data_IF_622590627562
#
_entry.id   IF_622590627562
#
_cell.length_a   1.000
_cell.length_b   1.000
_cell.length_c   1.000
_cell.angle_alpha   90.00
_cell.angle_beta   90.00
_cell.angle_gamma   90.00
#
_symmetry.space_group_name_H-M   'P 1'
#
loop_
_entity.id
_entity.type
_entity.pdbx_description
1 polymer ?
#
# COMPACT_ATOMS: atom_id res chain seq x y z
N UNK A 1 23.16 -41.65 -4.42
CA UNK A 1 23.14 -40.31 -5.15
C UNK A 1 21.98 -39.62 -5.59
N UNK A 2 21.10 -39.70 -4.29
CA UNK A 2 19.17 -39.26 -4.39
C UNK A 2 19.16 -38.33 -3.64
N UNK A 3 19.35 -39.02 -1.99
CA UNK A 3 19.22 -37.70 -1.15
C UNK A 3 19.42 -36.48 -1.03
N UNK A 4 20.93 -36.11 -1.56
CA UNK A 4 21.57 -35.30 -2.07
C UNK A 4 20.71 -33.93 -2.68
N UNK A 5 20.82 -33.97 -3.89
CA UNK A 5 19.42 -34.02 -5.26
C UNK A 5 17.91 -33.77 -4.41
N UNK A 6 17.38 -34.54 -3.57
CA UNK A 6 16.19 -33.87 -3.16
C UNK A 6 16.34 -33.10 -1.81
N UNK A 7 17.58 -32.63 -0.78
CA UNK A 7 17.47 -31.83 0.09
C UNK A 7 18.03 -30.53 -0.95
N UNK A 8 18.53 -30.35 -1.93
CA UNK A 8 18.90 -29.45 -2.70
C UNK A 8 17.61 -29.21 -2.98
N UNK A 9 16.45 -29.40 -3.86
CA UNK A 9 15.77 -29.39 -4.37
C UNK A 9 14.39 -28.62 -3.21
N UNK A 10 14.36 -29.10 -1.49
CA UNK A 10 13.89 -28.52 -1.06
C UNK A 10 14.08 -27.40 -0.19
N UNK A 11 15.54 -27.22 -0.53
CA UNK A 11 16.10 -25.78 -0.09
C UNK A 11 16.01 -25.03 -0.74
N UNK A 12 15.96 -25.07 -2.47
CA UNK A 12 16.05 -23.52 -3.33
C UNK A 12 14.30 -23.68 -3.44
N UNK A 13 13.23 -24.48 -3.40
CA UNK A 13 12.16 -24.32 -3.14
C UNK A 13 11.72 -23.55 -1.54
N UNK A 14 12.15 -24.17 -0.27
CA UNK A 14 12.16 -23.00 0.80
C UNK A 14 12.93 -21.81 0.56
N UNK A 15 14.10 -21.30 -0.43
CA UNK A 15 14.67 -19.43 -0.69
C UNK A 15 13.58 -19.35 -1.32
N UNK A 16 12.93 -20.07 -2.51
CA UNK A 16 12.05 -18.99 -3.55
C UNK A 16 11.00 -18.97 -2.80
N UNK A 17 10.17 -19.86 -1.44
CA UNK A 17 9.31 -19.21 -1.29
C UNK A 17 9.23 -18.15 -0.17
N UNK A 18 10.20 -17.95 0.21
CA UNK A 18 11.19 -16.67 1.04
C UNK A 18 11.39 -15.64 0.21
N UNK A 19 11.80 -15.85 -0.84
CA UNK A 19 12.19 -14.66 -1.78
C UNK A 19 10.68 -13.66 -2.07
N UNK A 20 9.94 -15.05 -2.45
CA UNK A 20 8.49 -14.62 -3.10
C UNK A 20 8.09 -13.79 -2.38
N UNK A 21 7.74 -13.97 -0.55
CA UNK A 21 7.14 -13.40 0.48
C UNK A 21 7.27 -12.19 0.81
N UNK A 22 9.30 -11.91 0.82
CA UNK A 22 9.52 -11.13 1.12
C UNK A 22 9.12 -10.05 -0.36
N UNK A 23 9.30 -10.17 -1.58
CA UNK A 23 8.52 -9.57 -2.88
C UNK A 23 7.77 -8.76 -2.57
N UNK A 24 6.63 -9.90 -2.53
CA UNK A 24 5.12 -9.25 -2.01
C UNK A 24 4.78 -8.55 -1.20
N UNK A 25 6.05 -8.32 -0.03
CA UNK A 25 5.36 -7.64 0.91
C UNK A 25 6.53 -6.25 0.80
N UNK A 26 6.73 -6.17 -0.58
CA UNK A 26 7.74 -4.73 -0.52
C UNK A 26 6.70 -4.26 -1.58
N UNK A 27 5.63 -4.73 -2.54
CA UNK A 27 5.24 -4.32 -3.26
C UNK A 27 3.79 -3.43 -2.44
N UNK A 28 3.39 -4.65 -1.43
CA UNK A 28 1.96 -3.68 -0.63
C UNK A 28 2.73 -2.41 0.19
N UNK A 29 4.05 -2.46 0.52
CA UNK A 29 4.72 -1.10 1.57
C UNK A 29 5.07 0.51 -0.04
N UNK A 30 4.48 -0.23 -0.71
CA UNK A 30 5.35 1.14 -1.80
C UNK A 30 4.27 1.84 -2.47
N UNK A 31 4.08 3.20 -1.95
CA UNK A 31 2.59 3.75 -2.25
C UNK A 31 2.56 3.91 -3.24
N UNK A 32 1.49 3.75 -3.82
CA UNK A 32 1.31 3.85 -5.45
C UNK A 32 1.55 4.78 -5.98
N UNK A 33 1.02 5.88 -5.24
CA UNK A 33 1.03 7.89 -5.13
C UNK A 33 2.49 8.20 -5.15
N UNK A 34 3.35 7.35 -4.71
CA UNK A 34 4.71 8.10 -4.40
C UNK A 34 5.25 8.96 -5.68
N UNK A 35 4.87 8.86 -6.55
CA UNK A 35 5.99 9.83 -7.92
C UNK A 35 5.06 11.02 -7.92
N UNK A 36 3.67 11.09 -7.14
CA UNK A 36 3.32 12.21 -7.88
C UNK A 36 3.54 13.52 -6.55
N UNK A 37 2.93 14.79 -6.93
CA UNK A 37 3.23 16.19 -5.95
C UNK A 37 2.33 16.17 -5.50
N UNK A 38 2.56 16.85 -4.10
CA UNK A 38 1.40 16.88 -2.71
C UNK A 38 0.17 17.39 -3.76
N UNK A 39 -0.25 18.30 -3.99
CA UNK A 39 -1.57 18.63 -5.20
C UNK A 39 -2.07 17.20 -5.83
N UNK A 40 -1.41 16.64 -6.54
CA UNK A 40 -1.41 14.72 -7.17
C UNK A 40 -2.49 14.19 -6.60
N UNK A 41 -1.42 13.95 -5.35
CA UNK A 41 -1.90 13.00 -4.39
C UNK A 41 -3.12 13.42 -3.44
N UNK A 42 -3.04 14.75 -3.69
CA UNK A 42 -4.60 15.04 -3.13
C UNK A 42 -5.86 14.95 -4.18
N UNK A 43 -5.58 15.08 -5.46
CA UNK A 43 -6.33 14.72 -6.23
C UNK A 43 -7.05 13.21 -6.50
N UNK A 44 -6.35 12.72 -6.37
CA UNK A 44 -6.28 11.30 -6.57
C UNK A 44 -7.26 10.88 -5.08
N UNK A 45 -6.62 11.49 -4.05
CA UNK A 45 -7.32 10.55 -2.81
C UNK A 45 -9.23 11.06 -3.23
N UNK A 46 -9.08 12.66 -3.21
CA UNK A 46 -10.18 12.91 -3.91
C UNK A 46 -11.34 12.13 -4.58
N UNK A 47 -10.53 12.13 -6.04
CA UNK A 47 -10.85 11.59 -6.94
C UNK A 47 -11.34 9.81 -6.49
N UNK A 48 -10.68 9.17 -5.51
CA UNK A 48 -11.06 7.48 -5.30
C UNK A 48 -12.04 7.50 -4.32
N UNK A 49 -12.13 9.18 -3.45
CA UNK A 49 -13.15 8.90 -2.47
C UNK A 49 -14.67 9.12 -2.91
N UNK A 50 -14.57 10.37 -3.92
CA UNK A 50 -15.71 10.50 -4.53
C UNK A 50 -16.51 9.52 -5.86
N UNK A 51 -15.55 8.20 -6.11
CA UNK A 51 -16.03 7.44 -6.80
C UNK A 51 -16.06 6.30 -6.20
N UNK A 52 -16.18 6.11 -4.66
CA UNK A 52 -16.74 5.19 -3.47
C UNK A 52 -15.33 4.23 -3.48
N UNK A 53 -14.37 4.60 -4.33
CA UNK A 53 -13.33 3.65 -3.83
C UNK A 53 -12.52 4.04 -2.69
N UNK A 54 -13.29 3.65 -1.61
CA UNK A 54 -12.63 3.97 -0.13
C UNK A 54 -11.45 3.18 0.57
N UNK A 55 -10.89 1.77 -0.45
CA UNK A 55 -10.11 1.08 0.20
C UNK A 55 -8.79 2.02 -0.42
N UNK A 56 -8.59 2.33 -1.35
CA UNK A 56 -8.40 3.31 -2.39
C UNK A 56 -7.68 4.40 -2.02
N UNK A 57 -8.80 5.26 -1.61
CA UNK A 57 -8.72 6.49 -0.88
C UNK A 57 -8.22 6.72 0.34
N UNK A 58 -8.18 5.66 1.25
CA UNK A 58 -7.45 5.09 2.75
C UNK A 58 -6.18 5.01 2.21
N UNK A 59 -5.79 4.06 1.12
CA UNK A 59 -4.75 4.11 1.07
C UNK A 59 -3.42 5.30 0.61
N UNK A 60 -4.57 6.16 -0.25
CA UNK A 60 -3.90 6.91 -1.18
C UNK A 60 -3.80 8.13 -0.15
N UNK A 61 -4.83 8.19 0.96
CA UNK A 61 -4.74 9.19 2.03
C UNK A 61 -3.96 8.86 2.92
N UNK A 62 -3.38 7.83 3.40
CA UNK A 62 -2.17 7.07 4.80
C UNK A 62 -0.78 7.52 3.45
N UNK A 63 -0.60 7.21 1.93
CA UNK A 63 0.40 7.53 1.84
C UNK A 63 1.30 9.06 1.66
N UNK A 64 0.03 10.14 1.28
CA UNK A 64 0.09 11.78 1.59
C UNK A 64 0.70 11.76 2.68
N UNK A 65 0.01 10.95 3.94
CA UNK A 65 0.06 11.58 4.96
C UNK A 65 1.42 10.89 5.87
N UNK A 66 1.89 9.95 5.09
CA UNK A 66 3.60 9.53 4.98
C UNK A 66 4.48 10.27 4.88
N UNK A 67 4.13 10.80 3.62
CA UNK A 67 5.18 11.65 2.81
C UNK A 67 5.18 12.79 3.04
N UNK A 68 4.13 13.36 2.97
CA UNK A 68 4.22 14.88 3.84
C UNK A 68 3.74 15.25 4.76
N UNK A 69 4.40 14.71 6.23
CA UNK A 69 4.04 14.90 7.55
C UNK A 69 3.84 16.17 7.93
N UNK A 70 3.98 17.39 7.06
CA UNK A 70 3.58 19.02 7.25
C UNK A 70 3.04 19.04 5.67
N UNK A 71 2.43 18.81 4.82
CA UNK A 71 1.71 19.10 4.53
C UNK A 71 0.52 20.11 4.18
N UNK A 72 0.09 20.85 3.14
CA UNK A 72 -0.91 22.21 3.33
C UNK A 72 -2.43 21.27 3.48
N UNK A 73 -2.27 20.25 2.96
CA UNK A 73 -3.49 19.38 2.98
C UNK A 73 -3.57 18.32 3.40
N UNK A 74 -3.17 18.46 4.84
CA UNK A 74 -3.06 17.23 6.03
C UNK A 74 -4.30 17.22 6.41
N UNK A 75 -4.91 18.58 7.12
CA UNK A 75 -6.66 18.27 7.46
C UNK A 75 -7.36 17.36 6.79
N UNK A 76 -7.35 17.65 5.75
CA UNK A 76 -8.39 16.93 4.16
C UNK A 76 -8.32 15.51 4.69
N UNK A 77 -6.62 15.31 4.39
CA UNK A 77 -6.12 13.62 3.84
C UNK A 77 -6.36 13.06 5.25
N UNK A 78 -6.73 13.48 6.31
CA UNK A 78 -7.11 13.25 7.53
C UNK A 78 -8.50 13.00 7.78
N UNK A 79 -9.58 13.75 7.26
CA UNK A 79 -10.59 13.51 6.91
C UNK A 79 -10.84 12.15 5.35
N UNK A 80 -10.79 12.78 4.52
CA UNK A 80 -10.80 11.64 3.89
C UNK A 80 -10.71 10.45 3.65
N UNK A 81 -9.47 10.34 4.85
CA UNK A 81 -9.25 8.62 5.43
C UNK A 81 -10.37 8.22 6.21
N UNK A 82 -10.68 9.01 7.05
CA UNK A 82 -11.29 8.68 8.31
C UNK A 82 -12.77 8.53 7.64
N UNK A 83 -13.27 9.24 6.57
CA UNK A 83 -14.65 9.21 6.22
C UNK A 83 -14.87 8.03 5.18
N UNK A 84 -13.64 7.68 4.45
CA UNK A 84 -13.65 6.39 3.85
C UNK A 84 -13.28 5.28 4.67
N UNK A 85 -12.82 5.15 5.77
CA UNK A 85 -13.30 3.61 6.79
C UNK A 85 -14.24 4.14 7.27
N UNK A 86 -15.22 5.20 7.76
CA UNK A 86 -16.48 5.27 8.03
C UNK A 86 -17.85 4.39 7.28
N UNK A 87 -17.34 4.80 5.79
CA UNK A 87 -17.98 4.69 4.52
C UNK A 87 -17.88 3.02 4.16
N UNK A 88 -16.43 2.71 4.47
CA UNK A 88 -16.33 1.14 4.40
C UNK A 88 -16.82 0.30 5.14
N UNK A 89 -17.50 0.80 6.62
CA UNK A 89 -17.67 -0.06 7.23
C UNK A 89 -16.58 -0.77 8.03
N UNK A 90 -15.81 -0.25 7.75
CA UNK A 90 -14.66 -0.71 8.19
C UNK A 90 -13.76 0.42 9.28
N UNK A 91 -14.50 -0.21 10.32
CA UNK A 91 -14.36 0.60 11.56
C UNK A 91 -13.51 -0.28 12.68
#
# INVERSE_FOLDING_TARGET
MYASELKFRNITALLLSVILYFWTASAAAQCWTSDLSEDEQLAVARETFETELFAESIEAAKCYLDEFPVGNSREEMLYLKAESFRKSGKT
#
